data_IF_724540822192
#
_entry.id   IF_724540822192
#
_cell.length_a   1.000
_cell.length_b   1.000
_cell.length_c   1.000
_cell.angle_alpha   90.00
_cell.angle_beta   90.00
_cell.angle_gamma   90.00
#
_symmetry.space_group_name_H-M   'P 1'
#
loop_
_entity.id
_entity.type
_entity.pdbx_description
1 polymer ?
#
# COMPACT_ATOMS: atom_id res chain seq x y z
N UNK A 1 15.11 -12.67 8.18
CA UNK A 1 13.82 -12.09 7.70
C UNK A 1 13.15 -13.02 6.68
N UNK A 2 11.41 -13.12 6.66
CA UNK A 2 10.91 -13.91 6.51
C UNK A 2 9.84 -13.05 5.15
N UNK A 3 9.88 -13.78 4.01
CA UNK A 3 8.50 -12.82 2.86
C UNK A 3 7.64 -13.70 3.09
N UNK A 4 6.00 -13.42 3.29
CA UNK A 4 5.23 -13.64 3.66
C UNK A 4 3.93 -13.27 2.41
N UNK A 5 3.88 -14.41 1.38
CA UNK A 5 3.10 -14.02 0.44
C UNK A 5 1.68 -15.37 0.36
N UNK A 6 1.65 -16.10 1.12
CA UNK A 6 0.62 -17.13 1.62
C UNK A 6 -0.42 -16.19 1.96
N UNK A 7 -1.71 -16.49 1.26
CA UNK A 7 -2.84 -15.47 1.61
C UNK A 7 -3.50 -15.81 3.23
N UNK A 8 -3.78 -16.84 3.85
CA UNK A 8 -4.13 -17.57 4.76
C UNK A 8 -3.10 -17.06 6.37
N UNK A 9 -2.06 -17.17 5.90
CA UNK A 9 -0.52 -16.66 6.89
C UNK A 9 -0.64 -15.36 6.53
N UNK A 10 -1.13 -14.25 5.28
CA UNK A 10 -1.18 -13.35 5.36
C UNK A 10 -2.12 -12.50 6.27
N UNK A 11 -3.57 -13.00 6.45
CA UNK A 11 -4.55 -13.05 7.13
C UNK A 11 -4.08 -13.05 8.32
N UNK A 12 -3.67 -14.13 8.82
CA UNK A 12 -2.93 -14.49 10.37
C UNK A 12 -2.35 -13.54 11.13
N UNK A 13 -1.05 -13.16 10.07
CA UNK A 13 -0.30 -11.98 10.90
C UNK A 13 -0.86 -10.89 10.86
N UNK A 14 -1.64 -10.45 9.53
CA UNK A 14 -2.16 -8.61 9.57
C UNK A 14 -3.18 -8.60 10.24
N UNK A 15 -4.16 -9.63 10.40
CA UNK A 15 -5.31 -9.31 11.40
C UNK A 15 -5.61 -10.11 12.38
N UNK A 16 -5.99 -11.53 12.29
CA UNK A 16 -5.89 -12.32 13.06
C UNK A 16 -5.29 -12.18 14.54
N UNK A 17 -3.98 -12.45 14.21
CA UNK A 17 -2.92 -12.19 15.44
C UNK A 17 -1.83 -11.24 15.37
N UNK A 18 -2.40 -10.29 14.83
CA UNK A 18 -2.00 -8.78 15.11
C UNK A 18 -1.28 -8.05 16.27
N UNK A 19 -1.99 -8.55 17.10
CA UNK A 19 -1.58 -8.59 18.40
C UNK A 19 0.12 -8.99 18.93
N UNK A 20 0.47 -9.85 17.88
CA UNK A 20 2.21 -10.52 18.28
C UNK A 20 2.65 -9.80 17.19
N UNK A 21 2.25 -9.31 16.20
CA UNK A 21 2.94 -8.22 14.69
C UNK A 21 2.30 -6.86 15.04
N UNK A 22 2.44 -5.90 15.94
CA UNK A 22 1.63 -5.20 15.94
C UNK A 22 3.14 -3.85 15.56
N UNK A 23 4.28 -4.08 15.52
CA UNK A 23 5.34 -3.15 15.40
C UNK A 23 6.14 -3.72 13.62
N UNK A 24 6.33 -2.35 13.14
CA UNK A 24 7.28 -2.41 11.88
C UNK A 24 8.77 -2.39 12.77
N UNK A 25 9.87 -3.03 11.64
CA UNK A 25 10.70 -3.09 12.00
C UNK A 25 11.67 -1.77 12.51
N UNK A 26 12.51 -1.10 12.80
CA UNK A 26 13.24 -0.37 13.06
C UNK A 26 13.41 0.34 11.57
N UNK A 27 14.06 1.95 11.47
CA UNK A 27 14.75 2.53 10.57
C UNK A 27 15.74 3.35 11.17
N UNK A 28 17.01 2.88 11.09
CA UNK A 28 18.22 3.67 11.63
C UNK A 28 18.29 4.63 10.53
N UNK A 29 18.87 5.44 11.30
CA UNK A 29 19.32 7.20 10.58
C UNK A 29 18.09 8.11 10.59
N UNK A 30 17.04 7.89 10.83
CA UNK A 30 15.80 8.98 10.87
C UNK A 30 15.67 9.88 11.95
N UNK A 31 16.26 11.32 11.48
CA UNK A 31 16.47 12.49 12.77
C UNK A 31 14.86 13.84 12.25
N UNK A 32 15.22 14.34 13.29
CA UNK A 32 13.95 15.61 13.34
C UNK A 32 12.47 14.62 13.59
N UNK A 33 11.60 15.30 13.22
CA UNK A 33 10.12 15.28 13.20
C UNK A 33 9.65 13.82 12.45
N UNK A 34 10.32 13.30 11.78
CA UNK A 34 10.10 12.12 10.92
C UNK A 34 10.15 10.56 11.70
N UNK A 35 11.68 11.13 12.77
CA UNK A 35 11.46 9.68 14.02
C UNK A 35 10.46 9.28 14.34
N UNK A 36 9.27 10.29 14.56
CA UNK A 36 8.25 10.29 15.84
C UNK A 36 7.45 10.11 15.15
N UNK A 37 6.77 9.81 13.70
CA UNK A 37 5.95 9.77 12.52
C UNK A 37 5.10 8.25 12.96
N UNK A 38 3.91 8.46 12.39
CA UNK A 38 2.87 7.38 12.77
C UNK A 38 3.31 5.86 11.82
N UNK A 39 3.71 5.75 10.91
CA UNK A 39 4.60 4.50 10.23
C UNK A 39 5.26 4.34 11.68
N UNK A 40 6.39 5.07 11.82
CA UNK A 40 7.52 4.82 13.30
C UNK A 40 7.56 4.24 14.57
N UNK A 41 6.48 4.96 15.14
CA UNK A 41 6.18 4.82 16.29
C UNK A 41 5.66 3.67 16.27
N UNK A 42 5.49 2.68 17.61
CA UNK A 42 5.19 1.51 18.16
C UNK A 42 4.18 1.58 19.56
N UNK A 43 4.02 0.15 19.93
CA UNK A 43 2.96 0.42 21.29
C UNK A 43 1.97 1.27 21.04
N UNK A 44 1.69 1.47 22.74
CA UNK A 44 0.78 2.33 23.13
C UNK A 44 0.28 3.75 22.69
N UNK A 45 2.55 4.35 22.17
CA UNK A 45 2.33 5.44 21.37
C UNK A 45 1.80 5.39 20.16
N UNK A 46 2.08 4.32 19.46
CA UNK A 46 1.14 4.41 18.11
C UNK A 46 -0.19 4.13 18.23
N UNK A 47 -0.55 3.37 19.11
CA UNK A 47 -2.46 3.40 19.42
C UNK A 47 -3.04 4.58 20.02
N UNK A 48 -2.26 5.50 20.62
CA UNK A 48 -2.91 6.31 21.07
C UNK A 48 -2.80 7.84 19.95
N UNK A 49 -1.69 7.75 19.11
CA UNK A 49 -1.55 8.12 17.94
C UNK A 49 -2.19 8.13 16.73
N UNK A 50 -2.68 6.54 16.68
CA UNK A 50 -3.55 6.58 15.96
C UNK A 50 -5.05 7.18 16.25
N UNK A 51 -4.90 6.89 17.17
CA UNK A 51 -6.74 7.05 17.77
C UNK A 51 -7.03 8.74 17.82
N UNK A 52 -6.04 9.62 18.22
CA UNK A 52 -5.86 10.77 18.42
C UNK A 52 -6.48 11.59 16.36
N UNK A 53 -5.08 10.90 15.88
CA UNK A 53 -5.28 11.49 14.63
C UNK A 53 -6.45 10.62 13.81
N UNK A 54 -6.80 9.15 13.92
CA UNK A 54 -7.73 9.30 12.46
C UNK A 54 -9.21 9.95 12.32
N UNK A 55 -9.68 10.59 13.46
CA UNK A 55 -10.72 11.86 13.02
C UNK A 55 -10.05 13.06 11.90
N UNK A 56 -9.11 13.33 12.29
CA UNK A 56 -8.09 14.44 11.44
C UNK A 56 -7.95 13.94 10.10
N UNK A 57 -7.75 12.85 9.44
CA UNK A 57 -7.95 11.87 8.29
C UNK A 57 -8.98 12.17 8.01
N UNK A 58 -9.91 12.21 8.28
CA UNK A 58 -11.41 12.71 7.50
C UNK A 58 -11.26 13.59 6.55
N UNK A 59 -11.75 13.87 5.69
CA UNK A 59 -11.40 14.68 3.99
C UNK A 59 -10.49 15.79 4.00
N UNK A 60 -10.02 16.42 4.90
CA UNK A 60 -9.58 18.11 4.92
C UNK A 60 -7.49 17.31 4.77
N UNK A 61 -7.23 16.72 5.46
CA UNK A 61 -5.33 17.02 5.40
C UNK A 61 -4.87 15.19 5.20
N UNK A 62 -4.17 15.16 4.07
CA UNK A 62 -2.84 14.10 4.26
C UNK A 62 -2.24 14.64 2.84
N UNK A 63 -0.54 14.33 3.06
CA UNK A 63 0.34 14.40 2.02
C UNK A 63 1.51 13.05 2.46
N UNK A 64 1.32 11.91 2.08
CA UNK A 64 2.21 10.86 1.79
C UNK A 64 2.04 9.28 1.73
N UNK A 65 1.93 9.03 1.01
CA UNK A 65 2.05 6.99 0.84
C UNK A 65 3.01 6.36 1.93
N UNK A 66 2.81 5.84 2.91
CA UNK A 66 3.87 4.75 3.16
C UNK A 66 3.83 3.41 2.58
N UNK A 67 5.04 3.26 2.07
CA UNK A 67 5.59 2.35 1.73
C UNK A 67 5.71 0.87 2.58
N UNK A 68 5.41 0.81 3.73
CA UNK A 68 6.16 -0.16 4.61
C UNK A 68 5.18 -0.91 5.53
N UNK A 69 5.38 -2.30 4.84
CA UNK A 69 4.11 -3.20 5.14
C UNK A 69 5.36 -4.45 5.79
N UNK A 70 6.07 -4.24 6.60
CA UNK A 70 6.46 -5.42 7.35
C UNK A 70 6.04 -4.89 8.79
N UNK A 71 5.82 -6.39 9.82
CA UNK A 71 5.90 -6.80 10.87
C UNK A 71 7.21 -7.62 11.37
N UNK A 72 7.06 -7.39 12.67
CA UNK A 72 7.84 -7.66 13.68
C UNK A 72 6.74 -8.62 15.01
N UNK A 73 7.72 -10.27 14.82
CA UNK A 73 7.32 -11.21 15.62
C UNK A 73 7.80 -10.14 17.13
N UNK A 74 6.72 -9.98 17.96
CA UNK A 74 7.32 -9.79 19.05
C UNK A 74 7.70 -10.79 20.66
N UNK A 75 7.02 -11.85 20.23
CA UNK A 75 7.55 -13.17 20.84
C UNK A 75 7.60 -14.23 19.92
N UNK A 76 8.50 -15.29 20.40
CA UNK A 76 8.32 -16.41 19.76
C UNK A 76 7.02 -16.89 19.54
N UNK A 77 6.96 -17.80 17.80
CA UNK A 77 5.69 -18.07 17.64
C UNK A 77 5.81 -18.86 15.98
N UNK A 78 4.86 -19.90 16.89
CA UNK A 78 4.84 -20.97 15.12
C UNK A 78 3.58 -20.49 13.59
N UNK A 79 4.30 -20.09 12.86
CA UNK A 79 3.65 -19.40 11.08
C UNK A 79 3.85 -20.50 10.41
N UNK A 80 2.55 -21.34 10.33
CA UNK A 80 2.55 -22.33 9.32
C UNK A 80 3.37 -23.54 9.23
N UNK A 81 3.62 -23.95 10.60
CA UNK A 81 4.46 -24.72 10.78
C UNK A 81 6.41 -24.37 11.12
N UNK A 82 6.35 -23.36 10.75
CA UNK A 82 7.72 -23.06 11.12
C UNK A 82 7.54 -21.87 12.54
N UNK A 83 8.56 -22.48 13.03
CA UNK A 83 9.12 -21.97 14.02
C UNK A 83 9.84 -20.09 14.03
N UNK A 84 9.25 -19.16 14.33
CA UNK A 84 9.61 -17.86 14.34
C UNK A 84 10.48 -17.76 15.81
N UNK A 85 11.20 -16.72 15.68
CA UNK A 85 11.93 -16.18 16.82
C UNK A 85 11.64 -14.83 17.26
N UNK A 86 11.51 -14.83 18.20
CA UNK A 86 11.26 -13.40 18.89
C UNK A 86 12.29 -11.90 18.01
N UNK A 87 11.42 -11.17 17.30
CA UNK A 87 12.52 -10.27 16.70
C UNK A 87 12.03 -10.28 14.87
N UNK A 88 11.90 -11.60 14.91
CA UNK A 88 11.79 -11.95 13.13
C UNK A 88 10.88 -11.13 12.72
N UNK A 89 11.63 -10.54 11.52
CA UNK A 89 10.98 -9.43 10.60
C UNK A 89 10.26 -10.13 9.60
N UNK A 90 9.10 -9.82 9.21
CA UNK A 90 7.55 -10.59 8.36
C UNK A 90 7.75 -9.39 7.32
N UNK A 91 8.03 -9.61 6.28
CA UNK A 91 7.85 -8.68 4.93
C UNK A 91 6.73 -8.87 4.16
N UNK A 92 5.95 -8.47 4.30
CA UNK A 92 4.56 -8.76 2.59
C UNK A 92 4.90 -7.98 1.02
N UNK A 93 5.28 -8.78 0.50
CA UNK A 93 5.83 -8.57 -0.85
C UNK A 93 4.74 -8.02 -1.66
N UNK A 94 4.09 -6.83 -1.39
CA UNK A 94 2.72 -6.40 -1.50
C UNK A 94 2.82 -6.56 -3.68
N UNK A 95 4.47 -5.93 -4.24
CA UNK A 95 4.43 -5.93 -5.18
C UNK A 95 4.37 -7.20 -6.19
N UNK A 96 5.05 -8.44 -5.32
CA UNK A 96 4.39 -9.76 -6.12
C UNK A 96 3.73 -10.35 -5.72
N UNK A 97 2.86 -9.90 -5.17
CA UNK A 97 1.77 -10.19 -4.73
C UNK A 97 -0.04 -10.04 -5.57
N UNK A 98 0.56 -8.58 -6.06
CA UNK A 98 -0.49 -8.14 -6.57
C UNK A 98 0.04 -7.76 -8.20
N UNK A 99 1.32 -8.94 -8.79
CA UNK A 99 1.68 -9.58 -10.02
C UNK A 99 1.38 -11.33 -10.05
N UNK A 100 1.06 -11.75 -9.05
CA UNK A 100 1.84 -13.49 -9.36
C UNK A 100 0.04 -13.59 -10.03
N UNK A 101 0.80 -14.23 -11.65
CA UNK A 101 0.01 -14.67 -12.31
C UNK A 101 -0.92 -15.97 -12.00
N UNK A 102 -0.86 -16.63 -10.76
CA UNK A 102 -1.42 -17.46 -10.33
C UNK A 102 -3.16 -16.53 -9.94
N UNK A 103 -2.83 -15.74 -9.21
CA UNK A 103 -4.16 -14.82 -8.85
C UNK A 103 -4.60 -13.67 -9.56
N UNK A 104 -3.83 -13.11 -10.54
CA UNK A 104 -3.66 -12.01 -11.56
C UNK A 104 -3.10 -12.64 -13.04
N UNK A 105 -4.71 -13.13 -13.86
CA UNK A 105 -3.82 -13.35 -14.51
C UNK A 105 -3.69 -12.12 -15.82
N UNK A 106 -2.63 -11.84 -16.74
CA UNK A 106 -2.66 -10.90 -17.27
C UNK A 106 -1.82 -9.85 -16.26
N UNK A 107 -0.97 -9.95 -15.34
CA UNK A 107 -0.88 -9.26 -14.55
C UNK A 107 0.02 -8.11 -14.70
N UNK A 108 -0.01 -7.65 -15.64
CA UNK A 108 1.36 -6.32 -16.41
C UNK A 108 -0.27 -5.50 -17.34
N UNK A 109 -1.07 -5.95 -17.42
CA UNK A 109 -2.17 -5.13 -18.67
C UNK A 109 -3.32 -4.97 -17.44
N UNK A 110 -3.12 -3.28 -17.62
CA UNK A 110 -4.38 -2.23 -17.03
C UNK A 110 -5.77 -3.28 -17.68
N UNK A 111 -6.31 -3.84 -16.58
CA UNK A 111 -7.29 -4.26 -17.15
C UNK A 111 -8.04 -4.01 -15.89
N UNK A 112 -9.34 -2.89 -15.95
CA UNK A 112 -10.29 -2.36 -15.02
C UNK A 112 -11.07 -3.50 -14.35
N UNK A 113 -11.93 -3.95 -15.38
CA UNK A 113 -13.06 -4.96 -15.42
C UNK A 113 -12.59 -6.08 -14.03
N UNK A 114 -11.52 -6.65 -13.71
CA UNK A 114 -11.31 -7.67 -12.78
C UNK A 114 -11.49 -6.75 -11.40
N UNK A 115 -11.64 -5.68 -11.29
CA UNK A 115 -12.06 -5.29 -9.72
C UNK A 115 -13.51 -5.26 -9.73
N UNK A 116 -14.46 -5.22 -10.90
CA UNK A 116 -15.65 -5.19 -10.48
C UNK A 116 -16.21 -5.99 -9.04
N UNK A 117 -17.07 -6.03 -8.44
CA UNK A 117 -17.44 -6.66 -7.52
C UNK A 117 -17.72 -8.16 -7.04
N UNK A 118 -18.10 -8.96 -8.56
CA UNK A 118 -18.46 -10.45 -8.53
C UNK A 118 -16.54 -10.91 -9.16
N UNK A 119 -15.84 -10.41 -9.62
CA UNK A 119 -14.51 -10.75 -9.64
C UNK A 119 -13.50 -10.57 -8.57
N UNK A 120 -14.29 -9.32 -7.67
CA UNK A 120 -13.48 -9.10 -6.40
C UNK A 120 -13.73 -10.44 -5.47
N UNK A 121 -15.33 -10.86 -5.35
CA UNK A 121 -15.78 -11.80 -4.78
C UNK A 121 -15.30 -13.28 -4.64
N UNK A 122 -14.51 -13.57 -6.10
CA UNK A 122 -14.00 -14.97 -6.15
C UNK A 122 -12.39 -15.03 -6.27
N UNK A 123 -11.90 -13.45 -5.44
CA UNK A 123 -10.62 -13.70 -5.27
C UNK A 123 -10.39 -13.77 -3.43
N UNK A 124 -9.04 -14.07 -3.07
CA UNK A 124 -8.90 -14.28 -1.91
C UNK A 124 -8.52 -12.96 -1.22
N UNK A 125 -9.34 -12.24 -0.05
CA UNK A 125 -9.27 -10.79 0.20
C UNK A 125 -7.80 -10.63 0.19
N UNK A 126 -6.69 -11.32 0.44
CA UNK A 126 -5.72 -11.19 1.03
C UNK A 126 -4.55 -10.40 -0.09
N UNK A 127 -5.72 -10.79 -1.32
CA UNK A 127 -4.60 -10.73 -2.58
C UNK A 127 -4.30 -9.85 -3.17
N UNK A 128 -5.10 -8.29 -2.91
CA UNK A 128 -4.92 -6.97 -3.02
C UNK A 128 -4.67 -5.86 -1.90
N UNK A 129 -3.65 -5.78 -1.39
CA UNK A 129 -3.13 -5.13 -0.22
C UNK A 129 -2.44 -3.70 -0.30
N UNK A 130 -3.09 -2.88 -1.76
CA UNK A 130 -2.25 -1.57 -1.51
C UNK A 130 -2.07 -0.56 -0.83
N UNK A 131 -2.80 -0.70 0.15
CA UNK A 131 -3.10 0.66 1.19
C UNK A 131 -2.55 -0.27 3.00
N UNK A 132 -2.30 -2.22 2.83
CA UNK A 132 -2.17 -3.09 3.61
C UNK A 132 -3.32 -3.20 4.44
N UNK A 133 -2.93 -4.17 5.13
CA UNK A 133 -4.76 -4.72 6.08
C UNK A 133 -4.28 -4.41 7.51
N UNK A 134 -5.40 -4.59 8.38
CA UNK A 134 -5.49 -4.83 10.16
C UNK A 134 -5.20 -3.73 10.41
N UNK A 135 -5.25 -3.88 12.02
CA UNK A 135 -4.58 -2.29 12.50
C UNK A 135 -4.06 -1.57 12.28
N UNK A 136 -2.65 -1.84 11.52
CA UNK A 136 -1.81 -1.06 10.62
C UNK A 136 -1.69 -0.49 9.50
N UNK A 137 -3.15 -0.58 8.69
CA UNK A 137 -3.44 -0.08 7.77
C UNK A 137 -3.39 0.81 7.47
N UNK A 138 -3.10 2.03 6.25
CA UNK A 138 -3.48 2.83 6.08
C UNK A 138 -4.12 3.87 6.42
N UNK A 139 -4.05 4.57 7.44
CA UNK A 139 -5.03 5.43 7.94
C UNK A 139 -5.69 6.05 7.11
N UNK A 140 -5.16 6.97 5.63
CA UNK A 140 -5.52 7.31 4.69
C UNK A 140 -6.32 6.98 3.75
N UNK A 141 -6.33 5.95 3.52
CA UNK A 141 -7.17 5.18 2.60
C UNK A 141 -8.27 5.84 1.66
N UNK A 142 -9.37 5.55 2.99
CA UNK A 142 -10.64 6.07 2.45
C UNK A 142 -10.67 7.83 1.38
N UNK A 143 -9.53 8.60 2.30
CA UNK A 143 -9.54 9.67 1.77
C UNK A 143 -8.81 9.74 0.32
N UNK A 144 -7.67 9.36 0.01
CA UNK A 144 -6.80 8.68 -1.13
C UNK A 144 -7.94 8.40 -1.88
N UNK A 145 -8.13 7.27 -2.12
CA UNK A 145 -9.39 6.97 -2.97
C UNK A 145 -10.24 7.78 -3.39
N UNK A 146 -10.84 8.50 -2.27
CA UNK A 146 -11.87 9.39 -2.83
C UNK A 146 -10.97 10.78 -3.59
N UNK A 147 -10.07 10.92 -2.94
CA UNK A 147 -9.90 12.30 -3.39
C UNK A 147 -9.04 11.61 -5.10
N UNK A 148 -8.78 10.95 -5.15
CA UNK A 148 -8.46 10.31 -6.27
C UNK A 148 -9.30 10.04 -7.81
N UNK A 149 -10.61 9.28 -6.81
CA UNK A 149 -12.11 9.49 -8.04
C UNK A 149 -12.24 10.92 -7.86
N UNK A 150 -12.13 11.84 -7.58
CA UNK A 150 -12.82 13.30 -7.86
C UNK A 150 -11.66 13.64 -8.33
N UNK A 151 -10.66 13.86 -8.08
CA UNK A 151 -9.65 14.64 -9.37
C UNK A 151 -9.68 13.62 -10.75
N UNK A 152 -9.53 12.53 -11.07
CA UNK A 152 -10.25 11.54 -12.41
C UNK A 152 -11.06 12.14 -12.74
N UNK A 153 -12.53 12.46 -12.21
CA UNK A 153 -13.68 12.46 -12.82
C UNK A 153 -13.67 14.28 -13.40
N UNK A 154 -12.93 14.96 -12.27
CA UNK A 154 -12.70 16.66 -12.57
C UNK A 154 -11.68 16.63 -13.86
N UNK A 155 -10.63 16.18 -13.92
CA UNK A 155 -9.57 16.09 -15.10
C UNK A 155 -10.46 15.48 -16.44
N UNK A 156 -11.02 14.91 -16.81
CA UNK A 156 -11.92 13.44 -17.41
C UNK A 156 -12.68 14.72 -17.98
N UNK A 157 -13.72 15.64 -17.78
CA UNK A 157 -15.16 16.47 -17.86
C UNK A 157 -13.73 17.62 -18.52
N UNK A 158 -13.08 18.08 -18.17
CA UNK A 158 -12.14 19.36 -18.23
C UNK A 158 -11.02 18.74 -19.33
N UNK A 159 -10.10 18.33 -19.37
CA UNK A 159 -9.08 18.23 -20.39
C UNK A 159 -8.94 16.45 -20.60
N UNK A 160 -8.39 16.65 -21.96
CA UNK A 160 -8.10 15.30 -22.95
C UNK A 160 -6.64 15.34 -22.83
N UNK A 161 -6.24 13.93 -22.05
CA UNK A 161 -4.81 13.92 -22.16
C UNK A 161 -4.61 12.68 -23.11
N UNK A 162 -3.28 13.14 -23.44
CA UNK A 162 -2.42 12.95 -24.89
C UNK A 162 -1.06 12.77 -25.23
N UNK A 163 -0.76 11.30 -25.01
CA UNK A 163 0.52 11.26 -25.40
C UNK A 163 1.95 12.49 -26.18
N UNK A 164 2.65 13.03 -26.04
CA UNK A 164 3.14 13.92 -26.28
C UNK A 164 5.03 12.95 -26.77
N UNK A 165 5.61 13.48 -27.88
CA UNK A 165 6.98 12.52 -28.03
C UNK A 165 7.96 12.49 -26.93
N UNK A 166 7.37 13.69 -25.88
CA UNK A 166 8.54 13.04 -24.70
C UNK A 166 7.78 11.79 -23.41
N UNK A 167 6.52 11.52 -23.87
CA UNK A 167 6.00 9.92 -23.07
C UNK A 167 5.99 8.86 -23.52
N UNK A 168 7.00 8.72 -22.51
CA UNK A 168 7.37 7.07 -22.68
C UNK A 168 6.61 5.81 -22.34
N UNK A 169 6.88 5.07 -23.35
CA UNK A 169 5.28 4.17 -23.39
C UNK A 169 6.69 2.62 -23.69
N UNK A 170 6.74 1.51 -22.88
CA UNK A 170 6.17 1.47 -21.11
C UNK A 170 6.69 2.47 -20.31
N UNK A 171 5.91 3.18 -19.27
CA UNK A 171 7.08 3.64 -18.40
C UNK A 171 7.79 2.84 -17.73
N UNK A 172 9.59 3.59 -17.39
CA UNK A 172 10.42 3.04 -16.64
C UNK A 172 10.56 3.62 -15.40
N UNK A 173 10.13 2.52 -14.56
CA UNK A 173 10.28 2.97 -13.17
C UNK A 173 11.83 2.64 -12.30
N UNK A 174 11.85 3.92 -11.06
CA UNK A 174 12.43 3.98 -10.61
C UNK A 174 12.83 2.83 -9.38
N UNK A 175 13.99 1.76 -9.80
CA UNK A 175 14.76 0.72 -9.05
C UNK A 175 14.30 0.68 -7.28
N UNK A 176 14.51 1.81 -6.60
CA UNK A 176 15.07 2.48 -5.41
C UNK A 176 13.69 3.52 -4.80
N UNK A 177 13.12 4.04 -5.60
CA UNK A 177 11.86 5.42 -5.50
C UNK A 177 10.54 4.67 -5.03
N UNK A 178 10.16 4.63 -4.66
CA UNK A 178 8.73 3.85 -4.51
C UNK A 178 7.36 4.36 -6.18
N UNK A 179 8.04 3.24 -6.67
CA UNK A 179 7.56 2.81 -8.06
C UNK A 179 7.62 4.37 -8.78
N UNK A 180 8.16 5.55 -8.50
CA UNK A 180 8.14 6.92 -9.47
C UNK A 180 8.89 6.29 -10.97
N UNK A 181 8.60 7.18 -11.81
CA UNK A 181 9.11 6.89 -13.21
C UNK A 181 10.29 7.87 -13.19
N UNK A 182 10.87 6.70 -13.94
CA UNK A 182 12.61 6.64 -13.66
C UNK A 182 12.62 8.75 -14.45
N UNK A 183 11.89 9.20 -15.52
CA UNK A 183 12.77 10.16 -16.29
C UNK A 183 11.17 11.29 -16.56
N UNK A 184 10.39 10.69 -15.32
CA UNK A 184 9.26 11.91 -14.72
C UNK A 184 7.77 11.59 -16.04
N UNK A 185 6.70 11.73 -15.94
CA UNK A 185 5.53 11.38 -16.85
C UNK A 185 5.29 12.47 -17.50
N UNK A 186 5.27 12.43 -18.50
CA UNK A 186 5.13 13.57 -19.84
C UNK A 186 3.70 13.37 -20.84
N UNK A 187 3.08 13.96 -20.47
CA UNK A 187 1.28 14.46 -21.30
C UNK A 187 1.40 15.77 -22.02
N UNK A 188 1.02 15.55 -23.02
CA UNK A 188 0.03 16.86 -23.61
C UNK A 188 -1.52 16.61 -22.94
N UNK A 189 -1.89 17.89 -22.34
CA UNK A 189 -2.87 18.63 -21.89
C UNK A 189 -3.69 19.26 -22.75
N UNK A 190 -4.05 19.02 -23.02
CA UNK A 190 -5.78 19.87 -24.67
C UNK A 190 -7.12 19.68 -23.51
N UNK A 191 -7.50 20.89 -23.93
CA UNK A 191 -9.13 21.48 -23.23
C UNK A 191 -10.02 20.62 -23.42
N UNK A 192 -11.03 19.41 -23.11
CA UNK A 192 -12.24 18.84 -24.01
C UNK A 192 -12.85 19.91 -24.67
N UNK A 193 -12.96 19.70 -25.95
CA UNK A 193 -14.37 20.57 -26.22
C UNK A 193 -15.86 20.30 -25.88
N UNK A 194 -16.51 21.10 -25.31
CA UNK A 194 -17.94 21.02 -24.63
C UNK A 194 -18.94 19.69 -26.10
#
# INVERSE_FOLDING_TARGET
MVLLSDPDLLRKVLIKDSHVFINRRPVEGLTGPIKHGLSIMKDDKWKNARAIVSPAFSTAKLKTLSCRFDRVASAPYELGGYQLPKGTVINVPVYSLHHDPNVWPDPEKFIPERFLPEEKAKRHPMAFLPFGDGPRSCIGMRFALLKAKIAIVRALRVVEIQSCEKTEIPLKLHKLRNFAAKNGVWIRVARRSA
#
